data_IF_300733605662
#
_entry.id   IF_300733605662
#
_cell.length_a   1.000
_cell.length_b   1.000
_cell.length_c   1.000
_cell.angle_alpha   90.00
_cell.angle_beta   90.00
_cell.angle_gamma   90.00
#
_symmetry.space_group_name_H-M   'P 1'
#
loop_
_entity.id
_entity.type
_entity.pdbx_description
1 polymer ?
#
# COMPACT_ATOMS: atom_id res chain seq x y z
N UNK A 1 8.30 8.84 18.26
CA UNK A 1 9.02 7.87 16.79
C UNK A 1 7.55 7.05 16.94
N UNK A 2 6.98 7.61 15.32
CA UNK A 2 5.81 6.50 15.23
C UNK A 2 6.26 5.91 13.69
N UNK A 3 6.30 4.45 13.40
CA UNK A 3 6.32 3.42 13.09
C UNK A 3 5.74 3.69 11.99
N UNK A 4 5.44 3.96 10.14
CA UNK A 4 4.15 3.48 9.78
C UNK A 4 4.67 2.77 8.52
N UNK A 5 3.74 2.28 7.69
CA UNK A 5 4.01 1.50 6.35
C UNK A 5 3.03 2.29 5.69
N UNK A 6 3.58 3.27 4.32
CA UNK A 6 2.56 3.82 3.67
C UNK A 6 2.86 2.96 2.10
N UNK A 7 1.89 3.07 1.63
CA UNK A 7 1.81 1.88 0.01
C UNK A 7 0.87 3.27 -0.56
N UNK A 8 2.13 3.33 -2.09
CA UNK A 8 2.08 4.65 -2.87
C UNK A 8 1.55 4.04 -4.25
N UNK A 9 -0.03 4.82 -4.62
CA UNK A 9 -0.58 3.63 -5.53
C UNK A 9 0.24 3.87 -7.35
N UNK A 10 0.08 3.24 -8.01
CA UNK A 10 0.51 3.86 -9.12
C UNK A 10 0.03 4.91 -10.69
N UNK A 11 -1.40 4.78 -9.43
CA UNK A 11 -2.37 6.38 -9.98
C UNK A 11 -1.65 7.49 -9.55
N UNK A 12 -0.63 7.50 -8.62
CA UNK A 12 0.19 9.01 -8.32
C UNK A 12 1.57 8.90 -9.15
N UNK A 13 1.80 8.49 -10.00
CA UNK A 13 3.22 8.73 -10.37
C UNK A 13 3.44 10.06 -10.62
N UNK A 14 2.85 10.63 -10.85
CA UNK A 14 3.21 12.36 -11.12
C UNK A 14 3.77 12.94 -10.15
N UNK A 15 3.11 12.36 -9.00
CA UNK A 15 3.64 13.09 -7.86
C UNK A 15 4.53 12.21 -6.44
N UNK A 16 4.61 10.69 -6.76
CA UNK A 16 4.43 10.09 -6.18
C UNK A 16 5.67 10.32 -5.65
N UNK A 17 6.86 11.00 -6.36
CA UNK A 17 8.30 11.33 -5.56
C UNK A 17 8.73 12.39 -4.68
N UNK A 18 7.23 13.32 -4.95
CA UNK A 18 7.03 14.80 -3.94
C UNK A 18 6.45 13.76 -2.78
N UNK A 19 5.53 13.00 -2.69
CA UNK A 19 5.07 12.23 -1.87
C UNK A 19 6.21 11.64 -0.79
N UNK A 20 7.01 10.93 -1.56
CA UNK A 20 8.22 10.42 -0.99
C UNK A 20 9.41 11.50 -0.08
N UNK A 21 9.43 12.32 -0.76
CA UNK A 21 10.27 13.71 -0.37
C UNK A 21 9.62 14.38 0.82
N UNK A 22 8.48 14.39 0.68
CA UNK A 22 7.47 14.78 1.92
C UNK A 22 7.43 13.41 3.31
N UNK A 23 7.55 12.58 3.14
CA UNK A 23 7.84 11.31 3.96
C UNK A 23 9.22 11.24 4.44
N UNK A 24 10.37 12.06 3.50
CA UNK A 24 11.62 12.27 3.42
C UNK A 24 11.70 13.47 4.99
N UNK A 25 10.97 15.06 4.61
CA UNK A 25 11.36 15.68 5.75
C UNK A 25 10.20 15.42 7.06
N UNK A 26 9.17 14.74 6.73
CA UNK A 26 8.56 14.05 8.13
C UNK A 26 9.69 13.58 9.07
N UNK A 27 10.32 12.25 8.48
CA UNK A 27 11.23 11.75 9.11
C UNK A 27 12.36 12.27 10.42
N UNK A 28 12.63 13.35 9.02
CA UNK A 28 13.78 14.09 10.31
C UNK A 28 13.15 14.57 11.85
N UNK A 29 11.60 14.67 11.59
CA UNK A 29 11.15 14.91 13.39
C UNK A 29 11.29 13.73 14.02
N UNK A 30 11.55 12.34 13.39
CA UNK A 30 12.02 11.05 14.36
C UNK A 30 10.91 10.13 14.06
N UNK A 31 9.83 10.07 13.16
CA UNK A 31 9.04 9.08 12.39
C UNK A 31 9.93 8.34 11.37
N UNK A 32 9.69 6.99 11.53
CA UNK A 32 10.04 5.95 10.49
C UNK A 32 9.22 5.31 9.62
N UNK A 33 9.57 5.18 8.09
CA UNK A 33 8.32 5.10 7.02
C UNK A 33 9.23 3.72 6.85
N UNK A 34 8.32 2.45 5.69
CA UNK A 34 8.89 1.85 5.12
C UNK A 34 7.70 1.98 3.53
N UNK A 35 7.93 2.38 2.81
CA UNK A 35 7.33 2.69 1.58
C UNK A 35 7.03 0.96 1.02
N UNK A 36 5.85 0.57 0.70
CA UNK A 36 5.60 -0.55 -0.23
C UNK A 36 5.07 0.07 -1.86
N UNK A 37 6.11 -0.04 -2.42
CA UNK A 37 5.26 0.73 -3.77
C UNK A 37 4.31 -0.01 -4.55
N UNK A 38 3.50 0.70 -5.56
CA UNK A 38 2.45 -0.02 -6.38
C UNK A 38 3.11 -0.80 -7.53
N UNK A 39 2.47 -1.13 -8.75
CA UNK A 39 2.74 -1.47 -9.46
C UNK A 39 2.95 -0.66 -10.82
N UNK A 40 2.03 0.50 -10.79
CA UNK A 40 2.55 1.81 -11.49
C UNK A 40 2.11 1.40 -12.85
N UNK A 41 2.76 1.61 -14.09
CA UNK A 41 2.27 1.85 -15.48
C UNK A 41 3.03 0.24 -16.12
N UNK A 42 4.04 0.07 -15.57
CA UNK A 42 4.29 -1.29 -15.22
C UNK A 42 3.83 -2.55 -14.98
N UNK A 43 2.91 -2.87 -13.82
CA UNK A 43 1.99 -3.74 -13.97
C UNK A 43 0.92 -3.38 -14.40
N UNK A 44 0.17 -2.53 -15.36
CA UNK A 44 -0.91 -2.84 -16.76
C UNK A 44 -0.33 -3.15 -17.83
N UNK A 45 1.08 -2.71 -18.11
CA UNK A 45 1.56 -3.67 -19.22
C UNK A 45 1.81 -5.36 -18.75
N UNK A 46 1.90 -5.75 -17.67
CA UNK A 46 1.34 -7.33 -17.49
C UNK A 46 -0.25 -8.02 -17.37
N UNK A 47 -0.94 -6.72 -17.17
CA UNK A 47 -1.81 -6.82 -17.33
C UNK A 47 -2.66 -7.94 -18.96
N UNK A 48 -1.75 -6.53 -19.56
CA UNK A 48 -2.05 -6.61 -21.33
C UNK A 48 -1.18 -7.86 -21.64
N UNK A 49 -0.16 -7.76 -21.29
CA UNK A 49 0.45 -9.71 -21.63
C UNK A 49 0.05 -10.55 -21.40
N UNK A 50 -0.71 -10.68 -20.32
CA UNK A 50 -1.53 -11.62 -19.37
C UNK A 50 -2.83 -11.79 -20.62
N UNK A 51 -3.57 -10.68 -21.04
CA UNK A 51 -4.70 -11.18 -21.50
C UNK A 51 -4.24 -11.45 -23.22
N UNK A 52 -2.98 -10.69 -23.81
CA UNK A 52 -2.33 -10.84 -25.08
C UNK A 52 -2.34 -12.09 -25.42
N UNK A 53 -1.30 -13.12 -24.54
CA UNK A 53 -0.59 -14.02 -24.87
C UNK A 53 -1.19 -14.89 -23.87
N UNK A 54 -1.85 -15.28 -22.78
CA UNK A 54 -2.65 -16.29 -22.14
C UNK A 54 -1.73 -16.56 -21.08
N UNK A 55 -0.76 -15.63 -20.70
CA UNK A 55 0.12 -16.21 -19.79
C UNK A 55 -0.84 -17.11 -18.04
N UNK A 56 0.51 -17.61 -17.66
CA UNK A 56 -0.45 -18.15 -16.24
C UNK A 56 -0.22 -16.77 -15.36
N UNK A 57 -1.58 -17.23 -14.47
CA UNK A 57 -1.69 -16.19 -13.57
C UNK A 57 -0.43 -16.17 -12.70
N UNK A 58 0.03 -17.59 -12.17
CA UNK A 58 1.58 -17.08 -11.75
C UNK A 58 2.63 -16.48 -12.35
N UNK A 59 2.74 -16.50 -13.32
CA UNK A 59 3.72 -15.62 -14.42
C UNK A 59 3.38 -13.91 -14.29
N UNK A 60 1.85 -13.91 -14.15
CA UNK A 60 0.99 -12.40 -14.25
C UNK A 60 1.90 -12.18 -12.74
N UNK A 61 1.56 -12.58 -11.90
CA UNK A 61 1.61 -12.03 -10.30
C UNK A 61 3.30 -12.11 -10.34
N UNK A 62 4.49 -12.81 -10.78
CA UNK A 62 5.94 -12.37 -10.09
C UNK A 62 6.29 -11.29 -11.17
N UNK A 63 5.43 -11.14 -12.55
CA UNK A 63 5.77 -10.23 -13.51
C UNK A 63 5.23 -8.71 -12.89
N UNK A 64 3.75 -8.60 -12.34
CA UNK A 64 3.80 -7.94 -11.34
C UNK A 64 4.42 -7.47 -10.21
N UNK A 65 5.22 -8.50 -9.42
CA UNK A 65 5.51 -8.30 -8.33
C UNK A 65 7.32 -7.73 -8.59
N UNK A 66 8.06 -8.06 -9.82
CA UNK A 66 9.34 -6.89 -10.39
C UNK A 66 8.68 -5.73 -11.33
N UNK A 67 7.36 -5.73 -11.56
CA UNK A 67 6.80 -4.25 -11.52
C UNK A 67 6.79 -3.18 -10.27
N UNK A 68 6.90 -4.07 -9.39
CA UNK A 68 6.76 -3.23 -8.40
C UNK A 68 7.82 -2.80 -7.91
N UNK A 69 9.12 -3.44 -7.95
CA UNK A 69 10.47 -3.19 -7.73
C UNK A 69 11.28 -2.06 -8.81
N UNK A 70 10.52 -2.17 -10.57
CA UNK A 70 10.43 -1.03 -11.24
C UNK A 70 10.16 -0.33 -10.24
N UNK A 71 8.83 0.39 -9.95
CA UNK A 71 8.52 1.30 -9.47
C UNK A 71 8.84 1.87 -7.95
N UNK A 72 9.48 0.86 -7.49
CA UNK A 72 10.52 1.35 -6.07
C UNK A 72 12.16 2.04 -6.31
N UNK A 73 12.70 1.61 -7.97
CA UNK A 73 13.72 2.46 -8.03
C UNK A 73 13.09 3.72 -8.53
N UNK A 74 12.12 3.74 -9.39
CA UNK A 74 11.43 5.65 -9.50
C UNK A 74 11.05 5.95 -8.51
N UNK A 75 10.28 5.67 -7.01
CA UNK A 75 10.21 6.19 -6.02
C UNK A 75 11.47 6.80 -5.45
N UNK A 76 12.41 6.43 -5.10
CA UNK A 76 13.74 6.09 -4.63
C UNK A 76 14.58 7.45 -5.13
N UNK A 77 14.43 7.33 -6.49
CA UNK A 77 15.37 8.39 -7.22
C UNK A 77 15.67 9.71 -7.18
N UNK A 78 16.31 10.34 -6.38
CA UNK A 78 16.56 11.75 -6.01
C UNK A 78 15.53 12.15 -4.83
N UNK A 79 14.74 11.57 -3.90
CA UNK A 79 13.95 11.69 -2.88
C UNK A 79 14.83 11.81 -1.44
N UNK A 80 15.82 11.25 -1.46
CA UNK A 80 16.26 10.58 -0.27
C UNK A 80 15.97 9.06 0.36
N UNK A 81 14.79 8.74 0.16
CA UNK A 81 14.96 6.97 0.38
C UNK A 81 16.26 6.30 0.35
N UNK A 82 15.81 5.14 0.84
CA UNK A 82 16.65 4.16 0.41
C UNK A 82 15.69 2.62 0.43
N UNK A 83 16.62 2.14 -0.62
CA UNK A 83 16.03 1.20 -1.27
C UNK A 83 16.60 -0.08 0.14
N UNK A 84 15.60 -1.38 0.26
CA UNK A 84 15.56 -2.20 0.79
C UNK A 84 14.72 -3.50 0.48
N UNK A 85 15.82 -4.58 0.41
CA UNK A 85 14.97 -6.32 -0.03
C UNK A 85 14.87 -6.48 0.61
N UNK A 86 14.25 -6.37 2.49
CA UNK A 86 14.16 -7.25 3.69
C UNK A 86 12.86 -6.32 4.13
N UNK A 87 12.03 -7.50 4.54
CA UNK A 87 10.73 -6.46 5.39
C UNK A 87 10.95 -6.79 7.09
N UNK A 88 11.68 -5.37 7.08
CA UNK A 88 11.85 -4.95 8.60
C UNK A 88 11.66 -3.51 8.92
N UNK A 89 11.67 -3.43 10.20
CA UNK A 89 11.41 -1.84 10.93
C UNK A 89 12.67 -1.25 10.38
N UNK A 90 12.56 0.04 9.78
CA UNK A 90 13.45 1.34 9.51
C UNK A 90 14.04 1.17 11.04
N UNK A 91 15.44 1.64 11.43
CA UNK A 91 15.98 2.09 12.52
C UNK A 91 15.86 3.91 12.46
N UNK A 92 15.91 4.44 11.04
CA UNK A 92 15.14 6.10 10.61
C UNK A 92 15.17 5.53 9.50
N UNK A 93 15.04 7.13 9.04
CA UNK A 93 14.61 7.58 7.57
C UNK A 93 13.42 6.88 6.84
N UNK A 94 13.34 6.73 5.97
CA UNK A 94 12.61 6.26 4.77
C UNK A 94 13.44 5.01 4.11
N UNK A 95 12.74 3.61 3.86
CA UNK A 95 12.84 3.26 3.27
C UNK A 95 12.03 2.87 2.16
N UNK A 96 12.32 2.50 0.59
CA UNK A 96 11.06 2.03 -0.45
C UNK A 96 11.99 0.21 -0.31
N UNK A 97 10.68 -0.77 -0.24
CA UNK A 97 11.12 -2.34 -0.21
C UNK A 97 10.71 -2.34 -1.79
N UNK A 98 11.78 -3.28 -1.71
CA UNK A 98 11.72 -4.40 -3.37
C UNK A 98 11.46 -5.43 -3.07
N UNK A 99 9.90 -5.52 -3.20
CA UNK A 99 9.44 -6.63 -2.49
C UNK A 99 9.58 -7.82 -3.23
N UNK A 100 10.09 -8.42 -4.51
CA UNK A 100 10.36 -9.74 -5.03
C UNK A 100 11.24 -10.57 -4.09
N UNK A 101 12.52 -10.24 -3.38
CA UNK A 101 13.17 -11.51 -2.99
C UNK A 101 12.10 -11.47 -1.40
N UNK A 102 11.56 -10.83 -1.08
CA UNK A 102 11.37 -11.47 0.41
C UNK A 102 10.11 -12.29 0.02
N UNK A 103 8.93 -11.83 -1.22
CA UNK A 103 7.89 -12.55 -1.15
C UNK A 103 8.25 -14.02 -1.42
N UNK A 104 9.55 -13.92 -2.43
CA UNK A 104 10.10 -15.31 -3.12
C UNK A 104 10.18 -16.60 -1.65
N UNK A 105 10.78 -15.88 -1.01
CA UNK A 105 10.91 -16.59 0.48
C UNK A 105 9.66 -16.85 1.27
N UNK A 106 8.39 -15.90 1.07
CA UNK A 106 6.88 -16.33 1.81
C UNK A 106 6.55 -15.45 1.07
N UNK A 107 5.64 -16.10 0.16
CA UNK A 107 4.08 -15.60 -0.47
C UNK A 107 2.91 -15.97 -0.31
N UNK A 108 2.72 -17.49 0.90
CA UNK A 108 1.80 -18.05 1.01
C UNK A 108 0.46 -17.60 1.12
N UNK A 109 0.07 -16.17 1.85
CA UNK A 109 -0.90 -15.52 2.14
C UNK A 109 -1.29 -14.68 1.03
N UNK A 110 -0.72 -14.41 -0.12
CA UNK A 110 -1.00 -13.98 -1.17
C UNK A 110 -1.84 -14.96 -2.10
N UNK A 111 -2.62 -15.02 -3.05
CA UNK A 111 -3.25 -15.43 -3.71
C UNK A 111 -2.45 -15.13 -5.31
N UNK A 112 -2.53 -15.42 -6.31
CA UNK A 112 -1.75 -15.30 -7.28
C UNK A 112 -2.91 -15.09 -8.41
N UNK A 113 -3.41 -13.98 -7.80
CA UNK A 113 -5.00 -13.73 -8.87
C UNK A 113 -4.58 -12.06 -8.45
N UNK A 114 -5.33 -11.28 -10.09
CA UNK A 114 -5.72 -9.58 -9.59
C UNK A 114 -6.78 -9.68 -8.69
N UNK A 115 -6.92 -10.22 -7.34
CA UNK A 115 -7.34 -9.54 -6.42
C UNK A 115 -6.64 -9.33 -5.65
N UNK A 116 -5.51 -10.19 -5.67
CA UNK A 116 -4.57 -9.83 -4.54
C UNK A 116 -3.03 -8.94 -5.16
N UNK A 117 -3.17 -7.45 -5.42
CA UNK A 117 -2.53 -6.80 -6.43
C UNK A 117 -1.31 -6.33 -4.75
N UNK A 118 -1.10 -5.01 -5.18
CA UNK A 118 -0.02 -4.04 -4.18
C UNK A 118 -0.31 -3.46 -2.87
N UNK A 119 -1.65 -3.52 -3.14
CA UNK A 119 -2.45 -3.48 -1.63
C UNK A 119 -2.45 -4.48 -0.62
N UNK A 120 -2.50 -5.81 -1.05
CA UNK A 120 -2.10 -7.16 -0.58
C UNK A 120 -0.89 -7.17 -0.18
N UNK A 121 0.20 -6.81 -0.89
CA UNK A 121 1.78 -6.62 -0.53
C UNK A 121 1.33 -6.20 0.65
N UNK A 122 1.29 -4.33 0.66
CA UNK A 122 1.28 -3.82 1.53
C UNK A 122 0.39 -4.12 3.05
N UNK A 123 -0.54 -4.69 2.59
CA UNK A 123 -1.37 -5.53 4.04
C UNK A 123 -0.57 -6.64 4.77
N UNK A 124 -0.04 -7.50 3.89
CA UNK A 124 0.82 -8.51 4.15
C UNK A 124 2.21 -8.26 5.16
N UNK A 125 3.08 -6.90 4.11
CA UNK A 125 3.94 -6.25 5.34
C UNK A 125 3.65 -5.62 6.71
N UNK A 126 2.66 -5.11 6.54
CA UNK A 126 1.81 -4.05 7.87
C UNK A 126 1.25 -5.49 9.05
N UNK A 127 0.94 -6.38 8.18
CA UNK A 127 0.73 -7.58 9.25
C UNK A 127 2.14 -8.13 9.83
N UNK A 128 3.14 -8.57 9.11
CA UNK A 128 4.30 -9.17 9.57
C UNK A 128 5.00 -8.05 10.30
N UNK A 129 5.01 -6.68 10.27
CA UNK A 129 5.43 -6.02 11.27
C UNK A 129 4.66 -5.54 12.64
N UNK A 130 3.48 -6.04 12.69
CA UNK A 130 2.47 -5.43 13.47
C UNK A 130 1.87 -4.29 13.52
N UNK A 131 1.97 -3.43 12.47
CA UNK A 131 2.17 -1.89 11.84
C UNK A 131 1.12 -1.41 11.54
N UNK A 132 0.33 -0.41 11.48
CA UNK A 132 -0.41 0.33 10.86
C UNK A 132 -0.37 0.57 9.06
N UNK A 133 -1.30 0.74 8.52
CA UNK A 133 -1.03 0.70 7.03
C UNK A 133 -1.59 2.00 6.74
N UNK A 134 -0.76 2.82 5.70
CA UNK A 134 -1.43 4.13 5.45
C UNK A 134 -1.21 3.57 3.60
N UNK A 135 -2.38 4.31 3.11
CA UNK A 135 -2.66 3.20 2.01
C UNK A 135 -2.47 4.95 0.67
N UNK A 136 -1.67 5.51 0.21
CA UNK A 136 -1.95 6.79 -0.99
C UNK A 136 -2.47 6.49 -1.94
N UNK A 137 -3.21 7.08 -2.32
CA UNK A 137 -4.32 6.57 -3.57
C UNK A 137 -4.60 8.09 -4.50
N UNK A 138 -5.63 7.94 -5.49
CA UNK A 138 -5.85 9.15 -6.27
C UNK A 138 -7.57 9.53 -5.81
N UNK A 139 -7.83 8.97 -4.64
CA UNK A 139 -9.21 8.95 -4.39
C UNK A 139 -9.38 9.61 -3.08
N UNK A 140 -10.70 10.16 -2.55
CA UNK A 140 -10.73 11.19 -1.27
C UNK A 140 -10.54 9.74 -0.06
N UNK A 141 -10.81 8.75 -0.19
CA UNK A 141 -11.53 7.43 0.36
C UNK A 141 -12.38 6.51 -0.36
N UNK A 142 -12.71 5.53 0.53
CA UNK A 142 -13.87 4.74 0.25
C UNK A 142 -14.53 5.20 0.25
N UNK A 143 -15.38 4.84 -1.33
CA UNK A 143 -16.45 5.29 -1.58
C UNK A 143 -18.02 4.13 -1.18
N UNK A 144 -18.50 4.35 -1.05
CA UNK A 144 -19.98 3.60 -0.72
C UNK A 144 -21.25 4.31 -0.74
N UNK A 145 -21.87 4.08 -1.73
CA UNK A 145 -23.29 5.02 -2.30
C UNK A 145 -23.06 6.31 -2.12
N UNK A 146 -22.00 6.65 -3.00
CA UNK A 146 -21.75 8.34 -3.64
C UNK A 146 -21.31 8.93 -2.25
N UNK A 147 -20.88 7.66 -1.24
CA UNK A 147 -20.39 9.05 -0.30
C UNK A 147 -18.91 8.43 0.19
N UNK A 148 -18.27 9.43 0.76
CA UNK A 148 -16.82 9.02 1.45
C UNK A 148 -16.96 8.37 2.88
N UNK A 149 -16.53 7.47 3.20
CA UNK A 149 -16.70 6.96 4.19
C UNK A 149 -15.86 7.17 5.34
N UNK A 150 -15.81 7.79 6.60
CA UNK A 150 -14.71 8.15 7.53
C UNK A 150 -13.98 6.84 7.95
N UNK A 151 -14.79 5.85 7.98
CA UNK A 151 -14.85 4.64 9.01
C UNK A 151 -15.45 3.70 8.54
N UNK A 152 -14.51 2.52 8.27
CA UNK A 152 -15.55 1.13 8.28
C UNK A 152 -14.70 -0.73 8.28
N UNK A 153 -15.39 -0.97 9.13
CA UNK A 153 -14.63 -2.69 9.04
C UNK A 153 -14.44 -3.27 7.65
N UNK A 154 -13.26 -3.48 7.65
CA UNK A 154 -12.95 -4.28 6.36
C UNK A 154 -13.89 -5.74 5.87
N UNK A 155 -14.59 -6.30 6.68
CA UNK A 155 -15.71 -7.54 6.51
C UNK A 155 -16.38 -6.51 5.35
N UNK A 156 -16.72 -5.29 5.76
CA UNK A 156 -18.10 -4.56 5.24
C UNK A 156 -17.93 -4.19 3.67
N UNK A 157 -16.51 -4.72 3.17
CA UNK A 157 -15.84 -3.77 2.01
C UNK A 157 -15.53 -5.21 1.18
N UNK A 158 -15.36 -6.53 1.78
CA UNK A 158 -15.08 -7.69 1.07
C UNK A 158 -16.41 -8.00 0.17
N UNK A 159 -15.71 -8.44 -0.95
CA UNK A 159 -17.09 -8.33 -2.23
C UNK A 159 -17.68 -7.42 -2.13
N UNK A 160 -17.19 -6.43 -2.29
CA UNK A 160 -17.40 -4.80 -3.13
C UNK A 160 -16.13 -4.28 -3.74
N UNK A 161 -16.61 -3.77 -5.09
CA UNK A 161 -15.70 -2.96 -6.06
C UNK A 161 -15.25 -1.54 -5.00
N UNK A 162 -13.78 -1.45 -4.47
CA UNK A 162 -13.62 0.06 -3.93
C UNK A 162 -12.36 -0.09 -4.25
N UNK A 163 -11.50 1.35 -4.08
CA UNK A 163 -10.43 1.85 -4.15
C UNK A 163 -9.00 0.96 -3.24
N UNK A 164 -9.34 -0.45 -2.37
CA UNK A 164 -8.55 -1.11 -1.88
C UNK A 164 -8.40 -2.73 -2.33
N UNK A 165 -7.88 -3.87 -2.55
CA UNK A 165 -7.93 -5.10 -3.37
C UNK A 165 -8.44 -5.55 -2.36
N UNK A 166 -8.98 -6.89 -2.87
CA UNK A 166 -9.86 -7.82 -2.13
C UNK A 166 -9.43 -8.97 -1.07
N UNK A 167 -7.51 -8.52 -1.80
CA UNK A 167 -7.02 -9.47 -0.79
C UNK A 167 -6.43 -8.72 -0.08
N UNK A 168 -6.59 -7.76 0.37
CA UNK A 168 -5.36 -6.51 1.30
C UNK A 168 -7.00 -6.90 2.30
N UNK A 169 -8.03 -6.86 1.90
CA UNK A 169 -9.36 -6.51 3.05
C UNK A 169 -9.38 -7.63 3.70
N UNK A 170 -9.17 -9.15 3.14
CA UNK A 170 -9.11 -10.18 4.11
C UNK A 170 -7.52 -10.19 4.95
N UNK A 171 -6.40 -9.71 4.33
CA UNK A 171 -5.04 -9.68 5.30
C UNK A 171 -5.92 -8.78 6.92
N UNK A 172 -6.12 -7.53 6.45
CA UNK A 172 -6.48 -6.46 7.17
C UNK A 172 -7.62 -7.61 8.54
N UNK A 173 -8.81 -8.01 7.58
CA UNK A 173 -9.12 -8.50 8.40
C UNK A 173 -8.73 -9.81 9.61
N UNK A 174 -8.10 -10.77 9.31
CA UNK A 174 -7.61 -11.92 9.51
C UNK A 174 -6.18 -10.99 10.59
N UNK A 175 -5.50 -10.27 10.21
CA UNK A 175 -4.55 -9.71 10.87
C UNK A 175 -4.85 -8.91 12.24
N UNK A 176 -6.17 -8.40 11.85
CA UNK A 176 -6.48 -6.77 12.78
C UNK A 176 -5.63 -5.82 12.60
N UNK A 177 -5.17 -5.96 11.76
CA UNK A 177 -4.31 -3.91 11.37
C UNK A 177 -5.24 -3.27 10.25
N UNK A 178 -5.28 -1.85 11.00
CA UNK A 178 -6.32 -0.67 10.44
C UNK A 178 -5.43 -0.42 8.97
N UNK A 179 -5.88 0.43 8.30
CA UNK A 179 -5.69 0.94 7.02
C UNK A 179 -6.51 2.22 6.95
N UNK A 180 -5.70 3.44 6.92
CA UNK A 180 -6.26 4.76 6.49
C UNK A 180 -5.54 4.92 5.15
N UNK A 181 -7.14 4.80 4.42
CA UNK A 181 -6.78 5.42 3.03
C UNK A 181 -6.70 6.77 2.77
N UNK A 182 -6.13 7.68 2.27
CA UNK A 182 -5.67 8.67 2.00
C UNK A 182 -5.57 9.62 0.61
N UNK A 183 -6.25 10.69 0.07
CA UNK A 183 -5.68 11.23 -1.16
C UNK A 183 -4.19 11.61 -0.82
N UNK A 184 -3.50 11.50 -2.03
CA UNK A 184 -1.81 11.48 -2.59
C UNK A 184 -1.84 12.46 -3.70
N UNK A 185 -2.97 12.87 -3.96
CA UNK A 185 -2.86 13.51 -5.74
C UNK A 185 -2.04 14.87 -5.02
N UNK A 186 -2.36 15.53 -3.73
CA UNK A 186 -1.43 16.71 -2.98
C UNK A 186 -0.36 16.23 -1.98
N UNK A 187 0.45 16.41 -2.29
CA UNK A 187 1.45 15.77 -1.52
C UNK A 187 1.54 16.23 -0.12
N UNK A 188 1.39 17.71 0.07
CA UNK A 188 1.33 18.54 0.70
C UNK A 188 0.58 18.36 1.77
N UNK A 189 -0.80 18.20 1.53
CA UNK A 189 -2.18 18.03 2.22
C UNK A 189 -1.78 16.58 2.65
N UNK A 190 -1.39 15.23 1.77
CA UNK A 190 -1.13 14.11 1.89
C UNK A 190 -0.48 13.82 3.69
N UNK A 191 0.86 14.39 3.88
CA UNK A 191 1.45 14.48 4.84
C UNK A 191 0.78 15.68 5.77
N UNK A 192 0.28 15.96 5.62
CA UNK A 192 -0.99 17.21 6.67
C UNK A 192 -1.59 15.86 7.24
N UNK A 193 -2.42 15.31 6.39
CA UNK A 193 -3.21 14.30 6.87
C UNK A 193 -2.56 13.14 7.93
N UNK A 194 -1.71 13.01 7.10
CA UNK A 194 -0.90 11.39 7.56
C UNK A 194 -0.37 12.05 9.38
N UNK A 195 0.48 13.13 9.24
CA UNK A 195 0.57 13.79 10.26
C UNK A 195 -0.19 13.83 11.83
N UNK A 196 -1.13 14.07 11.31
CA UNK A 196 -2.91 14.14 11.90
C UNK A 196 -3.59 13.15 12.33
N UNK A 197 -3.05 12.03 11.80
CA UNK A 197 -3.58 10.90 11.73
C UNK A 197 -5.57 11.21 11.50
N UNK A 198 -5.39 11.80 10.36
CA UNK A 198 -7.19 12.21 10.06
C UNK A 198 -7.47 12.33 8.39
N UNK A 199 -8.55 12.78 7.88
CA UNK A 199 -8.67 12.24 6.42
C UNK A 199 -8.98 11.06 5.89
N UNK A 200 -9.80 11.44 5.07
CA UNK A 200 -10.06 10.41 4.17
C UNK A 200 -10.52 8.81 4.99
N UNK A 201 -10.56 7.62 4.59
CA UNK A 201 -11.55 6.62 5.25
C UNK A 201 -10.13 5.90 6.29
N UNK A 202 -10.75 5.70 7.74
CA UNK A 202 -10.17 4.49 7.78
C UNK A 202 -11.09 3.34 8.28
N UNK A 203 -9.83 1.96 7.24
CA UNK A 203 -10.61 0.65 7.17
C UNK A 203 -10.04 0.06 8.40
N UNK A 204 -11.22 -0.62 9.51
CA UNK A 204 -10.79 -1.33 10.60
C UNK A 204 -10.46 -2.91 10.21
N UNK A 205 -9.25 -3.63 10.94
CA UNK A 205 -8.80 -4.84 10.50
C UNK A 205 -10.17 -5.33 11.30
N UNK A 206 -10.09 -5.20 12.56
CA UNK A 206 -11.48 -6.00 13.04
C UNK A 206 -12.84 -4.81 13.12
N UNK A 207 -13.78 -5.18 13.29
CA UNK A 207 -15.41 -4.66 13.48
C UNK A 207 -15.29 -4.27 14.83
N UNK A 208 -15.78 -2.97 15.06
CA UNK A 208 -15.92 -2.63 16.76
C UNK A 208 -16.60 -3.55 17.37
N UNK A 209 -16.29 -4.51 17.62
CA UNK A 209 -16.70 -5.45 18.76
C UNK A 209 -18.33 -5.05 19.62
N UNK A 210 -19.53 -5.12 18.90
CA UNK A 210 -20.44 -4.76 19.98
C UNK A 210 -20.40 -5.70 21.30
N UNK A 211 -20.01 -4.23 21.90
CA UNK A 211 -20.01 -4.43 23.69
C UNK A 211 -21.67 -4.85 23.66
N UNK A 212 -21.67 -6.44 23.91
CA UNK A 212 -23.07 -7.07 24.51
C UNK A 212 -22.92 -6.47 25.93
#
# INVERSE_FOLDING_TARGET
>A
MTFCIVKIGGSLIEVSRDVVRGLVSLSQEGDTFLVVPGGGPMADLVREIQQRYHISEDTAHWMAILAMEEYAHFLADGTGAELIDEISRPVSGVRVLLPYRPLMKDDRELLHTWDYTSDSVAALVAARLSADLVKATDVDGVILEGEVKREIPAEELIGKGTCIDQGALRILRRSGINCLVLDGRDPERFIASLKAGKGGTLIRGRGVGRSG
#
